data_IF_101491061838
#
_entry.id   IF_101491061838
#
_cell.length_a   1.000
_cell.length_b   1.000
_cell.length_c   1.000
_cell.angle_alpha   90.00
_cell.angle_beta   90.00
_cell.angle_gamma   90.00
#
_symmetry.space_group_name_H-M   'P 1'
#
loop_
_entity.id
_entity.type
_entity.pdbx_description
1 polymer ?
#
# COMPACT_ATOMS: atom_id res chain seq x y z
N UNK A 1 1.72 3.31 2.29
CA UNK A 1 1.96 4.55 2.60
C UNK A 1 1.50 5.73 2.02
N UNK A 2 1.18 5.64 0.78
CA UNK A 2 0.72 6.35 -0.18
C UNK A 2 0.17 7.68 0.77
N UNK A 3 0.07 9.20 0.01
CA UNK A 3 -1.08 9.77 0.51
C UNK A 3 -1.79 9.74 -0.79
N UNK A 4 -3.24 9.57 -0.44
CA UNK A 4 -4.33 9.32 -1.16
C UNK A 4 -5.38 8.82 -0.42
N UNK A 5 -6.57 9.07 -1.52
CA UNK A 5 -7.86 8.78 -1.10
C UNK A 5 -8.73 8.79 -2.57
N UNK A 6 -9.45 7.81 -2.65
CA UNK A 6 -9.93 7.54 -3.99
C UNK A 6 -11.61 7.30 -4.49
N UNK A 7 -12.87 7.73 -5.02
CA UNK A 7 -13.41 6.90 -5.06
C UNK A 7 -13.73 5.83 -6.34
N UNK A 8 -14.35 4.66 -6.27
CA UNK A 8 -14.35 4.35 -7.29
C UNK A 8 -16.06 3.49 -7.38
N UNK A 9 -16.36 3.15 -8.83
CA UNK A 9 -17.25 2.81 -9.48
C UNK A 9 -18.34 1.77 -8.05
N UNK A 10 -19.68 1.96 -7.84
CA UNK A 10 -20.48 1.59 -6.88
C UNK A 10 -20.45 2.24 -5.63
N UNK A 11 -19.57 3.72 -5.12
CA UNK A 11 -19.83 4.12 -4.45
C UNK A 11 -18.79 4.44 -3.00
N UNK A 12 -18.06 3.73 -3.24
CA UNK A 12 -17.09 2.81 -2.28
C UNK A 12 -15.96 3.58 -2.51
N UNK A 13 -15.25 4.78 -1.13
CA UNK A 13 -14.05 5.42 -0.66
C UNK A 13 -13.50 5.07 0.09
N UNK A 14 -11.84 4.95 -0.37
CA UNK A 14 -11.57 4.72 0.31
C UNK A 14 -9.77 5.28 0.37
N UNK A 15 -9.71 5.43 1.70
CA UNK A 15 -8.61 6.86 2.41
C UNK A 15 -7.27 6.08 2.52
N UNK A 16 -6.41 5.93 2.39
CA UNK A 16 -4.74 5.69 2.35
C UNK A 16 -4.30 5.90 3.74
N UNK A 17 -4.05 5.18 4.80
CA UNK A 17 -3.27 5.84 6.06
C UNK A 17 -2.42 6.53 6.18
N UNK A 18 -1.49 6.67 4.86
CA UNK A 18 -0.78 7.98 4.48
C UNK A 18 -0.72 9.58 4.59
N UNK A 19 -2.61 9.14 3.84
CA UNK A 19 -3.39 10.45 3.93
C UNK A 19 -3.63 10.78 5.42
N UNK A 20 -4.16 9.90 5.98
CA UNK A 20 -4.60 9.76 7.46
C UNK A 20 -3.75 10.64 8.31
N UNK A 21 -2.69 10.25 8.03
CA UNK A 21 -1.27 10.86 9.25
C UNK A 21 -1.18 12.05 9.18
N UNK A 22 -1.23 12.56 7.75
CA UNK A 22 -1.45 14.51 7.25
C UNK A 22 -2.40 14.99 7.91
N UNK A 23 -3.88 14.51 8.43
CA UNK A 23 -5.40 15.40 8.81
C UNK A 23 -5.27 15.31 10.85
N UNK A 24 -5.14 16.70 10.61
CA UNK A 24 -5.30 16.61 12.14
C UNK A 24 -7.05 16.88 12.71
N UNK A 25 -8.04 16.65 11.80
CA UNK A 25 -9.51 16.92 12.67
C UNK A 25 -10.24 15.83 11.69
N UNK A 26 -11.51 15.88 12.39
CA UNK A 26 -12.41 14.92 12.18
C UNK A 26 -13.47 15.96 10.39
N UNK A 27 -13.37 16.94 10.62
CA UNK A 27 -13.57 18.25 9.84
C UNK A 27 -12.73 18.11 8.43
N UNK A 28 -11.23 17.71 8.59
CA UNK A 28 -10.89 18.04 7.69
C UNK A 28 -10.94 16.56 6.80
N UNK A 29 -10.94 15.80 7.13
CA UNK A 29 -11.39 13.72 7.08
C UNK A 29 -12.82 13.62 6.70
N UNK A 30 -13.60 15.12 6.85
CA UNK A 30 -15.00 14.93 5.96
C UNK A 30 -14.92 15.59 4.60
N UNK A 31 -14.27 16.86 4.85
CA UNK A 31 -14.05 17.47 3.80
C UNK A 31 -13.14 16.77 2.06
N UNK A 32 -12.19 15.98 2.58
CA UNK A 32 -11.74 14.50 1.82
C UNK A 32 -13.20 13.67 1.78
N UNK A 33 -13.77 13.47 2.31
CA UNK A 33 -15.10 12.28 1.92
C UNK A 33 -15.69 12.82 1.08
N UNK A 34 -16.29 13.82 1.69
CA UNK A 34 -17.24 15.14 0.63
C UNK A 34 -16.57 15.63 -0.80
N UNK A 35 -15.37 15.52 -0.95
CA UNK A 35 -14.64 15.73 -2.51
C UNK A 35 -14.99 14.48 -3.06
N UNK A 36 -14.44 12.96 -2.43
CA UNK A 36 -14.58 12.20 -3.23
C UNK A 36 -16.07 11.48 -3.58
N UNK A 37 -16.93 12.27 -2.54
CA UNK A 37 -18.71 12.04 -3.02
C UNK A 37 -19.06 12.69 -4.06
N UNK A 38 -18.46 14.20 -4.51
CA UNK A 38 -18.25 15.08 -5.31
C UNK A 38 -18.17 14.43 -6.59
N UNK A 39 -17.25 13.58 -7.02
CA UNK A 39 -16.78 12.34 -7.69
C UNK A 39 -17.78 11.75 -8.15
N UNK A 40 -18.12 10.90 -7.01
CA UNK A 40 -19.63 9.87 -7.24
C UNK A 40 -20.72 10.68 -7.89
N UNK A 41 -20.99 11.35 -6.84
CA UNK A 41 -22.52 11.89 -7.68
C UNK A 41 -22.26 13.02 -9.09
N UNK A 42 -21.09 13.73 -9.45
CA UNK A 42 -21.10 14.12 -10.83
C UNK A 42 -20.88 12.55 -11.84
N UNK A 43 -20.42 11.52 -11.43
CA UNK A 43 -20.14 10.56 -12.42
C UNK A 43 -18.77 10.68 -12.96
N UNK A 44 -18.14 11.39 -12.61
CA UNK A 44 -16.69 11.90 -13.05
C UNK A 44 -15.85 10.77 -13.36
N UNK A 45 -16.15 9.65 -12.70
CA UNK A 45 -15.65 8.32 -13.09
C UNK A 45 -16.17 7.95 -14.94
N UNK A 46 -17.25 7.37 -14.84
CA UNK A 46 -17.93 7.62 -16.01
C UNK A 46 -17.68 8.76 -16.86
N UNK A 47 -17.58 9.95 -16.62
CA UNK A 47 -17.75 11.41 -18.08
C UNK A 47 -15.93 11.11 -18.37
N UNK A 48 -15.47 10.84 -17.18
CA UNK A 48 -14.01 10.24 -17.38
C UNK A 48 -13.51 9.33 -19.03
N UNK A 49 -13.74 8.38 -18.60
CA UNK A 49 -14.39 6.88 -19.33
C UNK A 49 -14.37 7.56 -20.83
N UNK A 50 -15.77 8.24 -20.80
CA UNK A 50 -16.06 8.96 -22.14
C UNK A 50 -15.09 9.59 -23.04
N UNK A 51 -14.77 10.58 -21.93
CA UNK A 51 -13.97 11.22 -22.49
C UNK A 51 -12.24 10.37 -23.01
N UNK A 52 -11.90 10.05 -22.69
CA UNK A 52 -11.08 8.80 -23.06
C UNK A 52 -10.79 8.24 -24.10
N UNK A 53 -12.69 7.37 -24.30
CA UNK A 53 -12.45 6.42 -25.34
C UNK A 53 -12.93 7.35 -26.49
N UNK A 54 -13.52 8.73 -26.70
CA UNK A 54 -13.93 9.61 -27.66
C UNK A 54 -12.59 10.03 -28.17
N UNK A 55 -11.37 10.65 -27.47
CA UNK A 55 -9.80 10.81 -27.83
C UNK A 55 -9.46 9.91 -28.63
N UNK A 56 -9.39 8.44 -28.43
CA UNK A 56 -8.78 7.35 -28.81
C UNK A 56 -9.76 7.26 -30.13
N UNK A 57 -10.70 7.58 -30.25
CA UNK A 57 -11.59 7.50 -31.42
C UNK A 57 -11.06 8.50 -32.44
N UNK A 58 -10.70 9.90 -31.69
CA UNK A 58 -10.69 11.19 -32.58
C UNK A 58 -9.20 10.97 -33.21
N UNK A 59 -7.92 10.42 -32.30
CA UNK A 59 -7.00 10.47 -32.68
C UNK A 59 -6.54 9.36 -33.83
N UNK A 60 -7.48 7.71 -33.99
CA UNK A 60 -7.55 6.69 -35.08
C UNK A 60 -7.83 7.36 -36.34
N UNK A 61 -8.91 8.11 -36.08
CA UNK A 61 -9.50 8.74 -37.01
C UNK A 61 -9.10 10.11 -38.11
N UNK A 62 -8.08 10.59 -36.96
CA UNK A 62 -6.99 11.75 -37.40
C UNK A 62 -6.47 11.22 -38.31
N UNK A 63 -5.28 9.84 -38.10
CA UNK A 63 -4.77 9.14 -38.86
C UNK A 63 -5.19 8.50 -39.68
N UNK A 64 -6.42 8.26 -39.99
CA UNK A 64 -7.17 7.50 -41.33
C UNK A 64 -7.12 8.48 -41.98
N UNK A 65 -8.05 9.82 -41.90
CA UNK A 65 -7.91 11.07 -42.79
C UNK A 65 -6.62 11.36 -43.23
N UNK A 66 -5.64 11.83 -42.53
CA UNK A 66 -4.76 12.48 -42.75
C UNK A 66 -3.15 11.83 -43.08
N UNK A 67 -3.40 10.26 -42.78
CA UNK A 67 -2.27 9.80 -43.22
C UNK A 67 -1.01 9.96 -42.00
N UNK A 68 -1.00 11.04 -41.03
CA UNK A 68 -0.29 11.87 -40.38
C UNK A 68 0.18 11.46 -38.81
N UNK A 69 0.79 10.74 -38.30
CA UNK A 69 1.07 9.81 -37.63
C UNK A 69 1.45 11.89 -36.24
N UNK A 70 2.23 12.45 -37.02
CA UNK A 70 2.54 13.78 -35.87
C UNK A 70 1.33 14.40 -35.63
N UNK A 71 -0.31 14.35 -36.54
CA UNK A 71 -1.66 14.51 -35.97
C UNK A 71 -2.57 13.95 -35.19
N UNK A 72 -2.13 12.48 -35.57
CA UNK A 72 -2.58 11.61 -34.43
C UNK A 72 -2.18 11.82 -33.35
N UNK A 73 -0.37 12.19 -33.21
CA UNK A 73 0.19 12.00 -31.76
C UNK A 73 0.10 13.58 -31.25
N UNK A 74 -0.50 14.93 -31.93
CA UNK A 74 -0.83 15.79 -31.22
C UNK A 74 -1.66 15.85 -30.91
N UNK A 75 -2.85 14.89 -31.43
CA UNK A 75 -4.54 14.72 -30.64
C UNK A 75 -4.29 14.11 -29.43
N UNK A 76 -3.47 13.16 -29.96
CA UNK A 76 -3.87 12.15 -28.61
C UNK A 76 -2.92 13.05 -26.97
N UNK A 77 -2.27 13.33 -27.57
CA UNK A 77 -1.24 13.91 -26.39
C UNK A 77 -2.23 15.13 -25.65
N UNK A 78 -2.80 16.07 -26.39
CA UNK A 78 -4.24 16.97 -25.79
C UNK A 78 -4.75 16.29 -25.29
N UNK A 79 -5.49 14.81 -25.52
CA UNK A 79 -6.34 14.24 -25.00
C UNK A 79 -6.24 13.24 -23.97
N UNK A 80 -4.94 13.35 -23.83
CA UNK A 80 -3.91 12.67 -22.95
C UNK A 80 -3.56 13.62 -21.40
N UNK A 81 -3.80 14.97 -22.26
CA UNK A 81 -3.75 15.93 -21.12
C UNK A 81 -5.20 16.00 -20.35
N UNK A 82 -6.16 16.20 -21.34
CA UNK A 82 -7.57 15.88 -20.90
C UNK A 82 -7.80 14.93 -19.90
N UNK A 83 -7.08 13.74 -19.81
CA UNK A 83 -7.50 12.61 -19.90
C UNK A 83 -6.76 11.98 -18.36
N UNK A 84 -5.39 12.54 -18.01
CA UNK A 84 -4.61 12.27 -17.13
C UNK A 84 -5.07 13.29 -15.89
N UNK A 85 -5.74 12.13 -15.10
CA UNK A 85 -6.23 12.51 -14.02
C UNK A 85 -7.73 12.94 -14.30
N UNK A 86 -8.67 13.75 -13.20
CA UNK A 86 -10.35 14.52 -13.36
C UNK A 86 -9.82 15.60 -13.96
N UNK A 87 -10.59 15.86 -15.15
CA UNK A 87 -10.30 17.09 -15.62
C UNK A 87 -11.06 18.91 -14.73
N UNK A 88 -9.97 19.62 -14.66
CA UNK A 88 -10.24 20.95 -13.86
C UNK A 88 -11.80 21.19 -13.49
N UNK A 89 -12.57 20.80 -14.90
CA UNK A 89 -13.89 21.45 -14.23
C UNK A 89 -14.83 20.44 -13.67
N UNK A 90 -13.90 18.86 -13.46
CA UNK A 90 -14.54 18.25 -12.75
C UNK A 90 -14.25 17.87 -10.97
N UNK A 91 -13.32 18.63 -11.45
CA UNK A 91 -11.88 18.80 -9.56
C UNK A 91 -13.14 20.10 -9.23
N UNK A 92 -13.08 21.36 -9.48
CA UNK A 92 -13.96 22.47 -9.42
C UNK A 92 -15.29 21.78 -9.10
N UNK A 93 -16.51 21.20 -9.77
CA UNK A 93 -17.54 20.46 -9.23
C UNK A 93 -17.21 19.77 -8.08
N UNK A 94 -16.69 19.09 -8.10
CA UNK A 94 -16.41 17.80 -6.68
C UNK A 94 -15.95 19.09 -5.31
N UNK A 95 -15.16 20.31 -5.67
CA UNK A 95 -14.58 20.92 -4.47
C UNK A 95 -16.11 21.54 -3.86
N UNK A 96 -16.47 22.17 -5.09
CA UNK A 96 -17.99 23.04 -4.55
C UNK A 96 -19.32 22.23 -4.21
N UNK A 97 -19.53 20.78 -4.97
CA UNK A 97 -20.33 20.05 -3.83
C UNK A 97 -19.43 19.49 -2.64
N UNK A 98 -18.52 19.11 -2.75
CA UNK A 98 -17.43 18.74 -1.40
C UNK A 98 -18.03 19.80 -0.13
N UNK A 99 -17.94 21.11 -0.50
CA UNK A 99 -18.29 22.50 0.42
C UNK A 99 -19.39 22.08 0.87
N UNK A 100 -20.82 21.83 0.22
CA UNK A 100 -22.03 22.05 0.11
C UNK A 100 -22.28 20.57 1.02
N UNK A 101 -21.86 19.73 1.12
CA UNK A 101 -21.62 18.58 2.10
C UNK A 101 -21.36 18.81 3.20
N UNK A 102 -20.57 19.26 3.53
CA UNK A 102 -19.70 19.64 4.87
C UNK A 102 -20.72 20.46 5.79
N UNK A 103 -20.98 21.74 4.75
CA UNK A 103 -21.83 22.63 5.51
C UNK A 103 -23.13 21.91 5.84
N UNK A 104 -23.78 21.32 4.74
CA UNK A 104 -25.00 20.42 5.64
C UNK A 104 -25.16 19.01 6.49
N UNK A 105 -23.62 18.63 6.55
CA UNK A 105 -23.30 17.87 7.90
C UNK A 105 -23.13 18.41 8.91
N UNK A 106 -22.33 19.70 9.18
CA UNK A 106 -22.59 20.50 10.34
C UNK A 106 -20.80 20.36 10.09
N UNK A 107 -20.35 20.33 9.03
CA UNK A 107 -18.53 20.39 9.57
C UNK A 107 -18.52 21.83 8.59
N UNK A 108 -17.68 22.36 9.07
CA UNK A 108 -17.15 23.76 8.50
C UNK A 108 -16.24 23.44 7.12
N UNK A 109 -16.57 24.41 5.89
CA UNK A 109 -16.25 23.98 4.59
C UNK A 109 -14.65 24.66 5.03
N UNK A 110 -14.31 25.14 5.14
CA UNK A 110 -12.96 25.60 5.51
C UNK A 110 -11.81 24.70 5.78
N UNK A 111 -12.28 23.88 6.44
CA UNK A 111 -11.27 22.78 6.28
C UNK A 111 -10.95 21.90 5.28
N UNK A 112 -11.71 21.65 4.45
CA UNK A 112 -11.08 21.28 2.57
C UNK A 112 -9.85 22.19 2.40
N UNK A 113 -9.84 23.72 2.79
CA UNK A 113 -8.45 24.58 2.51
C UNK A 113 -7.89 23.92 3.03
N UNK A 114 -7.40 23.83 4.38
CA UNK A 114 -6.42 23.20 5.54
C UNK A 114 -5.58 21.47 4.33
N UNK A 115 -6.85 20.85 4.23
CA UNK A 115 -6.36 19.68 3.39
C UNK A 115 -5.78 19.75 2.01
N UNK A 116 -6.06 20.80 0.99
CA UNK A 116 -5.65 21.36 0.43
C UNK A 116 -3.83 21.72 0.46
N UNK A 117 -4.17 22.74 1.31
CA UNK A 117 -3.00 23.16 1.72
C UNK A 117 -1.51 21.95 2.60
N UNK A 118 -1.94 20.95 3.42
CA UNK A 118 -1.11 20.10 3.30
C UNK A 118 -0.51 18.85 1.98
N UNK A 119 -1.47 19.37 1.15
CA UNK A 119 -1.02 18.45 -0.58
C UNK A 119 0.07 19.16 -0.91
N UNK A 120 -0.62 20.85 -0.77
CA UNK A 120 0.73 21.46 -1.43
C UNK A 120 2.14 21.34 -1.17
N UNK A 121 1.84 21.29 0.02
CA UNK A 121 3.55 21.56 1.36
C UNK A 121 4.23 19.83 0.84
N UNK A 122 3.47 18.69 0.60
CA UNK A 122 3.92 17.38 0.04
C UNK A 122 4.05 17.48 -0.89
N UNK A 123 3.60 18.73 -2.16
CA UNK A 123 4.25 18.29 -3.39
C UNK A 123 5.74 18.89 -3.54
N UNK A 124 5.61 20.54 -2.88
CA UNK A 124 6.42 21.36 -2.56
C UNK A 124 7.66 20.66 -2.33
N UNK A 125 7.40 20.04 -1.15
CA UNK A 125 8.72 18.85 -0.40
C UNK A 125 9.56 18.15 -1.40
N UNK A 126 8.41 17.03 -2.07
CA UNK A 126 8.58 16.25 -2.90
C UNK A 126 9.51 17.05 -4.52
N UNK A 127 9.55 17.89 -4.74
CA UNK A 127 9.86 18.72 -5.63
C UNK A 127 11.72 19.30 -5.26
N UNK A 128 11.86 19.76 -4.03
CA UNK A 128 12.89 19.91 -3.27
C UNK A 128 13.99 18.99 -3.14
N UNK A 129 13.48 17.79 -2.87
CA UNK A 129 13.68 16.72 -2.20
C UNK A 129 14.57 16.12 -3.86
N UNK A 130 13.54 15.86 -4.76
CA UNK A 130 13.90 15.19 -6.30
C UNK A 130 15.09 16.40 -6.61
N UNK A 131 15.22 17.54 -6.84
CA UNK A 131 16.27 18.78 -7.22
C UNK A 131 17.57 18.41 -6.27
N UNK A 132 17.48 18.22 -5.26
CA UNK A 132 18.31 18.24 -4.41
C UNK A 132 19.31 16.66 -4.79
N UNK A 133 18.17 15.59 -5.28
CA UNK A 133 19.00 14.42 -5.46
C UNK A 133 19.36 13.84 -7.25
N UNK A 134 19.64 15.00 -7.85
CA UNK A 134 19.81 14.96 -9.09
C UNK A 134 18.70 13.70 -9.96
N UNK A 135 17.81 13.60 -9.70
CA UNK A 135 16.57 13.14 -10.52
C UNK A 135 15.77 13.95 -10.75
N UNK A 136 15.05 13.60 -12.62
CA UNK A 136 14.36 14.29 -12.49
C UNK A 136 13.24 14.14 -11.71
N UNK A 137 12.00 14.73 -11.34
CA UNK A 137 11.00 14.70 -11.16
C UNK A 137 10.24 14.07 -11.20
N UNK A 138 10.09 12.67 -10.96
CA UNK A 138 8.80 11.73 -11.95
C UNK A 138 7.48 11.68 -11.23
N UNK A 139 7.01 11.40 -12.35
CA UNK A 139 5.37 11.80 -11.92
C UNK A 139 5.12 11.13 -10.89
N UNK A 140 5.01 11.80 -9.56
CA UNK A 140 4.49 11.21 -8.46
C UNK A 140 2.92 10.29 -8.41
N UNK A 141 3.10 9.18 -8.58
CA UNK A 141 2.02 8.34 -8.61
C UNK A 141 0.78 8.71 -7.27
N UNK A 142 0.68 9.84 -6.43
CA UNK A 142 -0.27 9.74 -5.32
C UNK A 142 -1.28 10.70 -5.81
N UNK A 143 -2.10 11.48 -4.42
CA UNK A 143 -3.55 12.64 -5.19
C UNK A 143 -3.29 13.21 -6.31
N UNK A 144 -2.06 13.84 -6.50
CA UNK A 144 -2.11 14.46 -7.45
C UNK A 144 -1.66 14.29 -9.11
N UNK A 145 -1.81 12.56 -9.01
CA UNK A 145 -2.25 12.48 -10.40
C UNK A 145 -3.30 12.09 -10.66
N UNK A 146 -4.40 11.65 -9.68
CA UNK A 146 -6.05 11.73 -10.04
C UNK A 146 -6.85 12.86 -9.59
N UNK A 147 -5.81 14.04 -8.92
CA UNK A 147 -6.71 15.12 -8.60
C UNK A 147 -5.88 16.24 -8.55
N UNK A 148 -5.56 16.94 -10.08
CA UNK A 148 -4.58 18.07 -10.08
C UNK A 148 -4.86 19.14 -9.90
N UNK A 149 -3.76 19.93 -9.07
CA UNK A 149 -3.88 21.32 -8.30
C UNK A 149 -4.40 21.99 -9.41
N UNK A 150 -5.04 22.95 -8.21
CA UNK A 150 -5.02 24.41 -9.54
C UNK A 150 -5.42 25.46 -8.54
N UNK A 151 -5.05 26.55 -8.29
CA UNK A 151 -5.16 28.04 -7.40
C UNK A 151 -6.61 27.97 -7.65
N UNK A 152 -7.56 28.10 -8.34
CA UNK A 152 -8.73 28.13 -8.62
C UNK A 152 -9.78 27.20 -8.04
N UNK A 153 -9.26 26.14 -7.87
CA UNK A 153 -9.89 25.05 -6.47
C UNK A 153 -10.29 25.86 -4.95
N UNK A 154 -9.01 26.51 -4.77
CA UNK A 154 -8.76 27.18 -3.46
C UNK A 154 -9.94 28.24 -3.24
N UNK A 155 -10.28 29.29 -4.47
CA UNK A 155 -11.24 29.75 -4.82
C UNK A 155 -12.63 29.93 -5.07
N UNK A 156 -12.85 28.46 -5.27
CA UNK A 156 -13.96 27.59 -5.54
C UNK A 156 -14.68 27.49 -4.07
N UNK A 157 -14.06 26.78 -3.68
CA UNK A 157 -14.39 26.30 -2.13
C UNK A 157 -14.75 27.76 -1.14
N UNK A 158 -13.78 28.74 -0.80
CA UNK A 158 -14.05 29.76 -0.12
C UNK A 158 -14.89 30.58 -0.34
N UNK A 159 -15.62 30.51 -2.05
CA UNK A 159 -16.57 31.33 -2.77
C UNK A 159 -17.93 30.26 -2.26
N UNK A 160 -17.79 29.32 -2.67
CA UNK A 160 -18.75 28.11 -2.20
C UNK A 160 -19.09 28.23 -0.34
N UNK A 161 -17.86 27.91 0.66
CA UNK A 161 -18.19 28.76 1.92
C UNK A 161 -18.80 29.62 2.23
N UNK A 162 -17.99 30.66 2.15
CA UNK A 162 -18.75 32.02 1.45
C UNK A 162 -20.27 32.18 1.65
N UNK A 163 -20.83 31.51 0.05
CA UNK A 163 -22.47 31.57 -0.40
C UNK A 163 -23.22 30.81 0.81
N UNK A 164 -22.55 29.80 1.50
CA UNK A 164 -23.32 28.63 2.41
C UNK A 164 -23.38 29.48 3.75
N UNK A 165 -23.07 30.63 4.16
CA UNK A 165 -23.07 31.01 5.28
C UNK A 165 -24.41 32.31 5.56
N UNK A 166 -25.32 32.11 5.08
CA UNK A 166 -26.62 32.37 4.36
C UNK A 166 -27.72 31.44 5.30
N UNK A 167 -27.28 30.39 5.55
CA UNK A 167 -28.19 29.32 6.01
C UNK A 167 -28.72 28.70 7.57
N UNK A 168 -29.57 28.34 7.99
CA UNK A 168 -29.34 27.11 8.49
C UNK A 168 -27.98 26.35 8.89
N UNK A 169 -27.23 26.25 9.86
CA UNK A 169 -26.49 25.84 9.90
C UNK A 169 -26.42 24.82 11.04
N UNK A 170 -26.29 23.60 10.84
CA UNK A 170 -26.20 22.26 11.88
C UNK A 170 -24.82 22.24 12.50
N UNK A 171 -24.31 23.27 13.90
CA UNK A 171 -22.88 22.82 14.18
C UNK A 171 -23.48 21.10 14.74
N UNK A 172 -22.25 20.54 14.08
CA UNK A 172 -21.86 19.25 14.13
C UNK A 172 -20.30 19.20 15.35
N UNK A 173 -20.53 19.18 16.47
CA UNK A 173 -19.31 19.53 17.47
C UNK A 173 -18.39 18.66 17.28
N UNK A 174 -17.18 18.46 16.70
CA UNK A 174 -16.10 17.68 16.87
C UNK A 174 -15.79 18.13 18.67
N UNK A 175 -15.58 16.66 19.01
CA UNK A 175 -15.00 16.69 20.36
C UNK A 175 -13.61 16.32 20.57
N UNK A 176 -13.30 17.85 21.03
CA UNK A 176 -11.99 18.03 20.97
C UNK A 176 -11.36 16.78 21.37
N UNK A 177 -9.87 17.19 20.50
CA UNK A 177 -9.20 16.06 21.21
C UNK A 177 -9.51 14.50 20.54
N UNK A 178 -11.00 13.97 20.00
CA UNK A 178 -11.16 12.56 19.93
C UNK A 178 -10.84 12.27 18.59
N UNK A 179 -10.40 13.07 17.69
CA UNK A 179 -9.65 12.55 16.27
C UNK A 179 -8.38 11.81 16.67
N UNK A 180 -7.65 13.17 17.54
CA UNK A 180 -6.49 13.03 17.98
C UNK A 180 -6.08 11.68 18.67
N UNK A 181 -7.44 11.09 19.43
CA UNK A 181 -6.81 9.95 20.28
C UNK A 181 -7.07 8.81 19.43
N UNK A 182 -8.51 8.49 18.78
CA UNK A 182 -8.32 7.92 17.11
C UNK A 182 -6.98 7.58 16.01
N UNK A 183 -6.21 8.80 16.28
CA UNK A 183 -5.24 8.69 15.62
C UNK A 183 -4.04 8.01 16.35
N UNK A 184 -3.67 8.45 17.18
CA UNK A 184 -2.77 7.78 18.16
C UNK A 184 -2.42 6.04 18.07
N UNK A 185 -0.84 5.77 17.42
CA UNK A 185 -0.31 4.71 17.38
C UNK A 185 -0.73 4.71 16.14
N UNK A 186 -1.28 5.22 15.04
CA UNK A 186 -1.35 5.13 13.58
C UNK A 186 0.38 4.94 13.17
N UNK A 187 0.02 3.58 12.09
CA UNK A 187 1.08 3.31 11.34
C UNK A 187 2.07 4.50 10.60
N UNK A 188 3.27 4.42 10.59
CA UNK A 188 4.07 5.81 9.95
C UNK A 188 4.43 4.66 8.86
N UNK A 189 4.36 5.38 7.72
CA UNK A 189 5.07 4.47 6.67
C UNK A 189 5.09 3.44 5.97
N UNK A 190 5.83 2.77 5.47
CA UNK A 190 5.36 1.28 4.70
C UNK A 190 5.93 0.28 6.49
N UNK A 191 4.73 -0.24 6.60
CA UNK A 191 4.49 -1.49 7.58
C UNK A 191 4.69 -2.79 7.27
N UNK A 192 5.57 -3.61 7.60
CA UNK A 192 6.09 -5.02 7.57
C UNK A 192 4.96 -5.42 6.52
N UNK A 193 4.18 -5.69 6.94
CA UNK A 193 2.96 -6.21 6.21
C UNK A 193 2.76 -5.62 4.69
N UNK A 194 2.98 -4.64 4.29
CA UNK A 194 2.79 -3.48 3.13
C UNK A 194 4.22 -4.16 1.98
N UNK A 195 4.92 -4.48 3.09
CA UNK A 195 6.51 -4.98 2.09
C UNK A 195 6.03 -6.79 1.56
N UNK A 196 5.13 -7.42 2.29
CA UNK A 196 5.07 -8.76 2.25
C UNK A 196 3.79 -9.40 1.10
N UNK A 197 4.09 -9.91 0.37
CA UNK A 197 2.72 -10.46 -0.35
C UNK A 197 1.94 -11.34 0.60
N UNK A 198 0.64 -11.46 0.42
CA UNK A 198 -0.80 -11.71 0.95
C UNK A 198 -0.04 -13.67 0.70
N UNK A 199 -0.05 -14.01 -0.37
CA UNK A 199 -0.23 -15.24 -0.77
C UNK A 199 1.84 -16.30 -0.53
N UNK A 200 2.30 -15.17 0.65
CA UNK A 200 3.63 -15.53 0.74
C UNK A 200 4.19 -15.69 2.53
N UNK A 201 4.28 -17.12 2.98
CA UNK A 201 4.56 -17.27 4.36
C UNK A 201 6.10 -16.31 4.14
N UNK A 202 6.34 -15.72 5.57
CA UNK A 202 7.63 -15.33 6.12
C UNK A 202 7.89 -15.58 7.60
N UNK A 203 8.72 -16.89 7.71
CA UNK A 203 9.36 -17.11 9.21
C UNK A 203 10.68 -16.27 9.47
N UNK A 204 10.63 -15.12 10.12
CA UNK A 204 10.97 -14.03 10.50
C UNK A 204 12.94 -15.02 11.14
N UNK A 205 12.12 -15.62 12.20
CA UNK A 205 13.59 -16.32 12.86
C UNK A 205 14.28 -17.07 12.17
N UNK A 206 13.65 -17.96 10.75
CA UNK A 206 14.61 -19.15 10.24
C UNK A 206 15.26 -18.35 8.98
N UNK A 207 14.48 -17.30 8.46
CA UNK A 207 15.18 -16.20 7.40
C UNK A 207 14.91 -16.43 6.12
N UNK A 208 13.47 -17.68 5.89
CA UNK A 208 12.87 -18.07 4.92
C UNK A 208 11.32 -17.88 4.39
N UNK A 209 11.07 -17.96 3.09
CA UNK A 209 9.88 -17.73 2.40
C UNK A 209 9.28 -18.69 1.85
N UNK A 210 8.05 -18.49 1.33
CA UNK A 210 7.65 -19.26 0.20
C UNK A 210 6.32 -19.35 -0.22
N UNK A 211 5.82 -19.16 -1.45
CA UNK A 211 4.79 -18.92 -1.96
C UNK A 211 3.18 -19.72 -1.52
N UNK A 212 2.37 -19.85 -0.74
CA UNK A 212 1.19 -20.77 -0.78
C UNK A 212 0.42 -20.15 -1.98
N UNK A 213 -1.12 -20.93 -2.47
CA UNK A 213 -1.93 -20.37 -3.00
C UNK A 213 -2.85 -19.63 -1.98
N UNK A 214 -3.77 -18.73 -2.76
CA UNK A 214 -5.29 -17.86 -2.65
C UNK A 214 -5.97 -18.93 -1.43
N UNK A 215 -6.47 -18.20 -0.23
CA UNK A 215 -7.04 -18.92 0.52
C UNK A 215 -6.14 -20.11 1.55
N UNK A 216 -5.18 -20.29 1.40
CA UNK A 216 -3.96 -21.38 2.25
C UNK A 216 -3.74 -20.55 3.32
N UNK A 217 -3.95 -21.45 4.34
CA UNK A 217 -3.61 -20.75 5.56
C UNK A 217 -2.12 -21.63 6.24
N UNK A 218 -1.23 -20.69 6.49
CA UNK A 218 0.30 -21.18 7.04
C UNK A 218 0.17 -21.03 8.74
N UNK A 219 0.80 -21.95 9.53
CA UNK A 219 0.82 -21.57 10.86
C UNK A 219 2.44 -22.39 10.84
N UNK A 220 3.12 -21.51 12.19
CA UNK A 220 4.13 -22.28 12.38
C UNK A 220 4.28 -22.13 14.13
N UNK A 221 4.60 -23.64 14.32
CA UNK A 221 4.36 -24.39 15.54
C UNK A 221 5.98 -24.45 15.88
N UNK A 222 6.36 -25.42 17.37
CA UNK A 222 7.44 -25.14 17.88
C UNK A 222 8.29 -26.30 17.07
N UNK A 223 6.96 -27.16 16.30
CA UNK A 223 8.08 -28.59 15.59
C UNK A 223 7.82 -28.60 13.96
N UNK A 224 6.76 -27.59 13.89
CA UNK A 224 6.23 -27.76 11.93
C UNK A 224 5.98 -26.97 11.86
N UNK A 225 6.08 -26.11 10.65
CA UNK A 225 5.04 -25.18 9.78
C UNK A 225 4.30 -26.06 8.75
N UNK A 226 2.96 -25.58 9.10
CA UNK A 226 1.93 -26.35 8.37
C UNK A 226 1.14 -25.35 7.24
N UNK A 227 1.28 -25.42 6.09
CA UNK A 227 0.39 -24.86 5.37
C UNK A 227 -1.02 -25.88 5.32
N UNK A 228 -2.78 -25.30 5.15
CA UNK A 228 -3.46 -25.87 5.12
C UNK A 228 -4.72 -25.40 3.91
N UNK A 229 -4.93 -26.29 2.99
CA UNK A 229 -5.93 -25.74 2.16
C UNK A 229 -7.16 -24.51 2.73
N UNK A 230 -7.85 -24.01 2.07
CA UNK A 230 -9.05 -23.56 2.60
C UNK A 230 -10.44 -24.84 3.03
N UNK A 231 -10.19 -25.52 2.30
CA UNK A 231 -11.26 -26.14 2.45
C UNK A 231 -10.64 -28.03 3.74
N UNK A 232 -8.76 -27.78 4.03
CA UNK A 232 -8.46 -28.84 4.53
C UNK A 232 -8.05 -29.97 4.06
N UNK A 233 -8.40 -29.66 2.43
CA UNK A 233 -8.02 -31.11 2.19
C UNK A 233 -6.78 -31.11 1.19
N UNK A 234 -6.04 -30.79 1.83
CA UNK A 234 -4.57 -30.57 1.01
C UNK A 234 -3.86 -29.90 2.35
N UNK A 235 -2.30 -30.31 2.64
CA UNK A 235 -1.74 -29.85 3.48
C UNK A 235 -0.09 -30.11 3.18
N UNK A 236 1.00 -28.87 3.17
CA UNK A 236 2.17 -28.74 3.47
C UNK A 236 2.72 -28.80 4.55
N UNK A 237 3.39 -29.71 5.02
CA UNK A 237 4.32 -29.74 6.36
C UNK A 237 5.84 -29.96 6.25
N UNK A 238 6.33 -28.98 6.74
CA UNK A 238 7.61 -28.48 6.65
C UNK A 238 8.03 -28.93 7.95
N UNK A 239 9.45 -29.67 8.39
CA UNK A 239 10.01 -30.01 9.75
C UNK A 239 11.42 -29.62 9.26
N UNK A 240 12.25 -29.74 10.11
CA UNK A 240 13.59 -29.73 10.07
C UNK A 240 14.38 -30.08 11.43
N UNK A 241 15.66 -30.77 10.33
CA UNK A 241 16.66 -31.38 11.36
C UNK A 241 17.79 -30.70 10.89
N UNK A 242 18.96 -30.57 11.65
CA UNK A 242 20.11 -31.00 11.61
C UNK A 242 20.77 -31.19 10.02
N UNK A 243 21.58 -30.57 9.27
CA UNK A 243 21.72 -30.82 8.10
C UNK A 243 23.52 -31.43 9.10
N UNK A 244 23.52 -32.67 8.22
CA UNK A 244 24.83 -33.79 8.24
C UNK A 244 25.58 -33.38 6.62
N UNK A 245 26.62 -32.84 7.16
CA UNK A 245 27.63 -32.37 5.66
C UNK A 245 28.10 -33.51 4.58
N UNK A 246 27.91 -34.91 5.46
CA UNK A 246 28.19 -36.38 4.32
C UNK A 246 27.00 -36.68 3.55
N UNK A 247 25.54 -36.15 3.74
CA UNK A 247 24.48 -36.48 3.62
C UNK A 247 23.69 -36.09 2.49
N UNK A 248 23.52 -36.14 0.91
CA UNK A 248 22.62 -35.52 0.16
C UNK A 248 21.31 -35.40 0.50
N UNK A 249 20.62 -34.61 0.15
CA UNK A 249 19.26 -34.01 0.08
C UNK A 249 18.39 -35.53 0.04
N UNK A 250 19.09 -35.93 -0.73
CA UNK A 250 17.91 -37.19 -1.48
C UNK A 250 18.32 -38.26 -0.86
N UNK A 251 19.26 -38.41 0.22
CA UNK A 251 19.57 -39.45 1.06
C UNK A 251 18.83 -39.34 2.47
N UNK A 252 18.78 -38.21 2.67
CA UNK A 252 18.40 -37.62 3.99
C UNK A 252 16.56 -37.67 3.63
N UNK A 253 15.85 -37.53 2.48
CA UNK A 253 14.82 -37.80 1.69
C UNK A 253 14.59 -39.56 2.60
N UNK A 254 15.46 -39.93 1.76
CA UNK A 254 14.98 -41.46 1.38
C UNK A 254 15.04 -42.28 2.97
N UNK A 255 16.11 -41.44 3.83
CA UNK A 255 16.48 -41.88 5.35
C UNK A 255 15.10 -41.42 6.45
N UNK A 256 14.27 -40.47 6.06
CA UNK A 256 13.39 -40.01 6.28
C UNK A 256 12.16 -40.43 6.09
N UNK A 257 11.59 -41.18 5.41
CA UNK A 257 10.62 -42.08 5.16
C UNK A 257 10.58 -42.85 3.82
N UNK A 258 9.32 -43.65 4.81
CA UNK A 258 9.35 -45.32 4.03
C UNK A 258 8.33 -44.84 2.56
N UNK A 259 8.43 -46.27 1.47
CA UNK A 259 7.70 -46.21 0.67
C UNK A 259 8.44 -46.68 -0.43
N UNK A 260 7.65 -46.55 -1.38
CA UNK A 260 8.27 -46.69 -3.31
C UNK A 260 8.65 -45.31 -3.67
N UNK A 261 9.18 -45.05 -4.02
CA UNK A 261 9.78 -43.65 -4.75
C UNK A 261 9.60 -43.59 -6.09
N UNK A 262 8.88 -42.49 -7.00
CA UNK A 262 9.04 -42.22 -8.37
C UNK A 262 10.43 -41.46 -8.71
N UNK A 263 10.52 -41.47 -9.65
CA UNK A 263 11.53 -41.01 -10.21
C UNK A 263 11.69 -39.60 -9.55
N UNK A 264 12.79 -38.62 -9.06
CA UNK A 264 12.61 -37.39 -8.56
C UNK A 264 13.37 -36.55 -9.11
N UNK A 265 13.64 -35.34 -8.76
CA UNK A 265 14.33 -34.40 -9.29
C UNK A 265 15.13 -33.84 -8.05
N UNK A 266 16.22 -33.43 -8.80
CA UNK A 266 17.15 -31.96 -7.89
C UNK A 266 16.34 -30.83 -8.02
N UNK A 267 16.65 -30.35 -6.87
CA UNK A 267 15.81 -29.00 -6.73
C UNK A 267 16.95 -27.94 -6.55
N UNK A 268 16.91 -26.70 -7.72
CA UNK A 268 18.11 -25.49 -7.48
C UNK A 268 17.82 -24.47 -7.70
N UNK A 269 16.28 -24.04 -7.03
CA UNK A 269 16.01 -23.03 -6.36
C UNK A 269 16.59 -22.05 -5.32
N UNK A 270 16.69 -20.83 -5.71
CA UNK A 270 17.41 -19.54 -5.01
C UNK A 270 19.21 -20.32 -4.48
N UNK A 271 19.82 -20.89 -5.22
CA UNK A 271 21.36 -21.65 -5.29
C UNK A 271 21.06 -22.35 -4.22
N UNK A 272 19.92 -23.13 -3.48
CA UNK A 272 19.65 -23.83 -2.48
C UNK A 272 19.67 -25.64 -3.21
N UNK A 273 20.82 -26.18 -2.44
CA UNK A 273 20.20 -27.62 -2.89
C UNK A 273 19.50 -28.76 -2.54
N UNK A 274 18.29 -29.11 -3.18
CA UNK A 274 17.30 -29.79 -2.64
C UNK A 274 17.49 -31.22 -3.62
N UNK A 275 16.40 -31.91 -3.12
CA UNK A 275 16.06 -32.81 -3.89
C UNK A 275 13.76 -33.26 -3.40
N UNK A 276 13.29 -33.45 -4.59
CA UNK A 276 12.07 -33.97 -4.26
C UNK A 276 11.66 -35.35 -5.35
N UNK A 277 10.71 -36.19 -4.66
CA UNK A 277 9.91 -37.05 -5.53
C UNK A 277 8.49 -37.01 -4.72
N UNK A 278 8.01 -38.00 -5.24
CA UNK A 278 6.30 -39.01 -4.70
C UNK A 278 7.01 -40.21 -4.35
N UNK A 279 6.37 -40.01 -2.94
CA UNK A 279 6.44 -41.25 -2.13
C UNK A 279 5.06 -42.08 -2.33
N UNK A 280 4.63 -43.39 -2.70
CA UNK A 280 4.08 -43.87 -2.48
C UNK A 280 3.39 -45.53 -1.69
N UNK A 281 2.99 -45.41 -0.90
CA UNK A 281 2.56 -46.24 -0.10
C UNK A 281 1.04 -46.99 -0.46
N UNK A 282 0.57 -47.97 -1.63
CA UNK A 282 -0.14 -48.28 -2.16
C UNK A 282 -0.87 -47.48 -2.33
N UNK A 283 -2.39 -47.04 -2.28
CA UNK A 283 -2.94 -45.94 -2.49
C UNK A 283 -2.73 -44.49 -1.86
N UNK A 284 -2.16 -44.38 -0.72
CA UNK A 284 -1.38 -43.25 -0.19
C UNK A 284 -0.53 -42.37 -0.86
N UNK A 285 -0.31 -41.44 -1.73
CA UNK A 285 0.73 -40.65 -2.38
C UNK A 285 0.81 -39.65 -1.49
N UNK A 286 2.30 -38.85 -2.00
CA UNK A 286 2.55 -37.84 -1.04
C UNK A 286 4.14 -37.01 -1.61
N UNK A 287 4.34 -35.94 -1.97
CA UNK A 287 5.03 -35.54 -2.28
C UNK A 287 6.22 -34.87 -1.26
N UNK A 288 7.45 -35.24 -1.23
CA UNK A 288 8.12 -35.25 -0.42
C UNK A 288 9.96 -34.69 -0.82
N UNK A 289 10.17 -33.81 -0.18
CA UNK A 289 11.50 -32.64 -0.73
C UNK A 289 12.17 -32.59 0.35
N UNK A 290 13.46 -32.70 0.15
CA UNK A 290 14.39 -32.00 1.03
C UNK A 290 15.07 -30.62 0.55
N UNK A 291 15.18 -29.69 1.56
CA UNK A 291 15.92 -28.64 0.63
C UNK A 291 16.95 -27.98 2.10
N UNK A 292 18.12 -27.77 1.71
CA UNK A 292 19.65 -27.58 2.72
C UNK A 292 19.46 -25.72 2.50
N UNK A 293 19.56 -25.38 3.94
CA UNK A 293 19.26 -24.13 4.04
C UNK A 293 19.89 -23.67 5.44
N UNK A 294 21.07 -22.69 5.85
CA UNK A 294 21.67 -22.46 6.79
C UNK A 294 21.48 -23.51 8.07
N UNK A 295 22.62 -24.12 7.66
CA UNK A 295 22.76 -25.72 8.60
C UNK A 295 21.95 -26.36 8.55
N UNK A 296 20.51 -26.22 8.06
CA UNK A 296 19.08 -26.93 8.68
C UNK A 296 18.68 -27.65 7.20
N UNK A 297 18.59 -28.87 7.26
CA UNK A 297 17.64 -29.82 6.47
C UNK A 297 16.32 -29.33 6.77
N UNK A 298 15.88 -28.72 5.47
CA UNK A 298 14.00 -28.14 5.76
C UNK A 298 13.69 -29.71 4.92
N UNK A 299 12.62 -30.74 5.65
CA UNK A 299 11.66 -31.97 4.96
C UNK A 299 10.45 -31.24 4.79
N UNK A 300 10.02 -31.63 3.25
CA UNK A 300 8.77 -31.12 3.21
C UNK A 300 8.17 -32.46 2.72
N UNK A 301 6.50 -32.52 3.55
CA UNK A 301 5.72 -33.58 3.26
C UNK A 301 4.37 -33.08 2.85
N UNK A 302 4.13 -33.51 1.42
CA UNK A 302 2.43 -32.88 0.76
C UNK A 302 1.71 -33.32 0.71
N UNK A 303 0.57 -33.59 1.31
CA UNK A 303 -0.36 -34.41 1.23
C UNK A 303 -1.81 -33.60 0.79
N UNK A 304 -2.64 -34.83 0.20
CA UNK A 304 -4.15 -34.35 -0.30
C UNK A 304 -4.71 -35.31 -0.63
N UNK A 305 -6.21 -35.60 -0.34
CA UNK A 305 -7.17 -36.23 -0.78
C UNK A 305 -6.92 -36.56 -1.93
N UNK A 306 -7.24 -35.58 -2.77
CA UNK A 306 -6.99 -35.93 -4.55
C UNK A 306 -5.22 -35.50 -4.83
N UNK A 307 -4.53 -36.32 -4.49
CA UNK A 307 -2.82 -36.35 -4.68
C UNK A 307 -2.67 -35.89 -5.96
N UNK A 308 -3.29 -36.71 -7.37
CA UNK A 308 -2.83 -36.46 -8.26
C UNK A 308 -3.67 -34.74 -8.88
N UNK A 309 -4.52 -34.29 -8.64
CA UNK A 309 -4.79 -33.13 -9.28
C UNK A 309 -4.39 -32.13 -8.51
N UNK A 310 -3.65 -32.16 -6.80
CA UNK A 310 -3.10 -31.12 -6.23
C UNK A 310 -1.50 -30.87 -6.19
N UNK A 311 -0.87 -32.34 -6.57
CA UNK A 311 0.98 -32.41 -6.70
C UNK A 311 1.41 -31.00 -7.18
N UNK A 312 1.18 -30.66 -8.41
CA UNK A 312 1.34 -29.69 -9.05
C UNK A 312 1.71 -28.36 -8.29
N UNK A 313 0.71 -28.31 -7.74
CA UNK A 313 0.33 -27.29 -6.50
C UNK A 313 1.43 -27.22 -5.50
N UNK A 314 1.58 -28.28 -5.09
CA UNK A 314 2.25 -28.68 -3.68
C UNK A 314 3.74 -28.39 -3.90
N UNK A 315 3.90 -28.82 -5.66
CA UNK A 315 5.57 -29.00 -5.69
C UNK A 315 5.76 -27.12 -6.03
N UNK A 316 4.69 -26.90 -6.52
CA UNK A 316 5.20 -24.90 -6.70
C UNK A 316 5.28 -24.08 -5.10
N UNK A 317 4.56 -24.54 -4.08
CA UNK A 317 4.42 -24.12 -3.21
C UNK A 317 6.45 -24.60 -2.81
N UNK A 318 7.01 -25.83 -2.73
CA UNK A 318 8.08 -26.26 -2.67
C UNK A 318 9.32 -25.30 -3.16
N UNK A 319 8.80 -25.80 -4.26
CA UNK A 319 10.18 -24.60 -5.72
C UNK A 319 9.97 -23.41 -5.26
N UNK A 320 9.13 -22.65 -4.48
CA UNK A 320 9.44 -21.18 -4.19
C UNK A 320 9.42 -20.86 -2.92
N UNK A 321 10.05 -21.94 -2.20
CA UNK A 321 10.89 -21.24 -1.11
C UNK A 321 12.41 -20.96 -1.16
N UNK A 322 12.55 -19.99 -0.55
CA UNK A 322 14.01 -19.05 -0.50
C UNK A 322 14.10 -18.73 0.38
N UNK A 323 15.16 -17.94 0.82
CA UNK A 323 16.08 -17.45 1.61
C UNK A 323 15.15 -15.81 1.31
N UNK A 324 14.49 -15.12 2.33
CA UNK A 324 14.30 -13.81 2.72
C UNK A 324 15.49 -12.96 2.19
N UNK A 325 14.99 -12.18 1.42
CA UNK A 325 15.84 -10.84 1.13
C UNK A 325 16.11 -10.02 2.76
N UNK A 326 17.29 -8.95 2.42
CA UNK A 326 17.31 -8.17 3.72
C UNK A 326 16.42 -7.47 4.09
N UNK A 327 15.79 -7.02 2.71
CA UNK A 327 14.80 -6.11 2.89
C UNK A 327 13.04 -6.57 3.68
N UNK A 328 13.60 -7.91 3.38
CA UNK A 328 12.15 -9.07 3.96
C UNK A 328 12.29 -9.65 5.77
N UNK A 329 13.59 -9.44 5.93
CA UNK A 329 14.22 -9.53 7.20
C UNK A 329 14.26 -8.20 8.11
N UNK A 330 14.16 -6.64 7.35
CA UNK A 330 14.26 -6.12 8.14
C UNK A 330 12.94 -5.90 9.12
N UNK A 331 13.04 -6.27 10.55
CA UNK A 331 12.17 -6.08 11.85
C UNK A 331 12.69 -4.57 12.14
N UNK A 332 12.20 -4.01 11.10
CA UNK A 332 12.18 -2.39 10.91
C UNK A 332 10.61 -2.19 12.29
N UNK A 333 11.31 -1.58 13.43
CA UNK A 333 10.21 -1.50 14.34
C UNK A 333 9.01 -0.32 12.94
N UNK A 334 8.14 -0.81 13.48
CA UNK A 334 6.86 -0.22 12.89
C UNK A 334 7.07 1.40 13.44
N UNK A 335 7.16 1.97 12.49
CA UNK A 335 7.21 3.58 13.29
C UNK A 335 5.51 3.98 13.10
N UNK A 336 5.25 4.76 14.26
CA UNK A 336 3.60 5.16 15.19
C UNK A 336 4.04 6.25 15.40
N UNK A 337 2.75 7.20 14.66
CA UNK A 337 2.02 8.35 14.99
C UNK A 337 1.92 8.71 16.85
N UNK A 338 2.86 9.72 17.04
CA UNK A 338 2.21 10.22 18.88
C UNK A 338 1.74 11.16 18.63
N UNK A 339 1.05 11.78 19.66
CA UNK A 339 0.55 13.23 19.65
C UNK A 339 1.25 13.37 21.01
N UNK A 340 1.92 14.69 21.18
CA UNK A 340 2.95 14.77 22.39
C UNK A 340 2.68 16.37 22.61
N UNK A 341 2.19 17.43 24.09
CA UNK A 341 2.43 18.57 23.79
C UNK A 341 3.68 18.86 24.05
N UNK A 342 3.89 20.02 23.10
CA UNK A 342 5.26 20.88 22.90
C UNK A 342 5.95 21.30 24.41
N UNK A 343 6.90 20.50 24.39
CA UNK A 343 7.40 21.12 25.83
C UNK A 343 8.22 22.40 25.87
N UNK A 344 8.46 23.31 26.70
CA UNK A 344 9.03 24.38 27.01
C UNK A 344 10.40 24.69 25.79
N UNK A 345 10.39 25.77 25.05
CA UNK A 345 11.36 25.86 24.36
C UNK A 345 11.97 25.24 23.38
N UNK A 346 11.52 23.95 23.28
CA UNK A 346 11.25 22.71 22.07
C UNK A 346 10.87 23.23 20.77
N UNK A 347 12.03 23.26 19.65
CA UNK A 347 11.92 23.50 18.08
C UNK A 347 11.45 21.87 17.42
N UNK A 348 10.80 22.12 16.17
CA UNK A 348 10.97 21.38 15.03
C UNK A 348 12.22 20.37 15.03
N UNK A 349 13.88 21.27 15.06
CA UNK A 349 14.60 20.54 14.85
C UNK A 349 15.01 19.40 16.07
N UNK A 350 15.07 19.97 17.35
CA UNK A 350 15.11 19.82 18.32
C UNK A 350 14.08 17.84 18.98
N UNK A 351 12.91 18.26 18.25
CA UNK A 351 11.89 17.32 18.34
C UNK A 351 12.18 15.91 17.27
N UNK A 352 12.97 16.59 16.26
CA UNK A 352 13.06 15.87 14.77
C UNK A 352 14.57 14.88 15.56
N UNK A 353 15.46 15.45 16.34
CA UNK A 353 16.88 14.85 16.35
C UNK A 353 16.82 13.40 17.03
N UNK A 354 16.00 13.08 17.52
CA UNK A 354 15.85 11.91 18.17
C UNK A 354 14.75 10.62 16.67
N UNK A 355 14.70 11.08 15.75
CA UNK A 355 14.08 10.31 14.63
C UNK A 355 15.04 9.99 13.87
N UNK A 356 14.76 8.50 13.56
CA UNK A 356 15.97 7.98 12.69
C UNK A 356 15.00 7.72 11.40
N UNK A 357 15.07 9.40 10.49
CA UNK A 357 14.57 8.78 9.05
C UNK A 357 15.03 9.74 8.14
N UNK A 358 15.10 9.89 7.07
CA UNK A 358 15.71 11.19 6.16
C UNK A 358 14.70 11.99 6.27
N UNK A 359 15.19 13.48 5.91
CA UNK A 359 14.70 14.41 5.81
C UNK A 359 13.88 14.46 7.63
N UNK A 360 13.97 14.01 8.64
CA UNK A 360 13.18 13.90 9.75
C UNK A 360 12.80 15.20 10.22
N UNK A 361 13.36 16.51 10.09
CA UNK A 361 12.55 17.67 10.45
C UNK A 361 11.39 17.98 9.64
N UNK A 362 12.28 17.98 8.06
CA UNK A 362 11.08 18.45 7.44
C UNK A 362 9.91 17.59 7.36
N UNK A 363 10.08 16.63 7.27
CA UNK A 363 8.57 15.07 7.51
C UNK A 363 8.36 15.75 8.51
N UNK A 364 8.91 16.06 9.88
CA UNK A 364 7.79 16.74 11.48
C UNK A 364 7.12 17.88 10.77
N UNK A 365 7.83 18.25 10.35
CA UNK A 365 7.22 20.00 9.73
C UNK A 365 5.81 19.80 8.78
N UNK A 366 5.83 18.72 7.70
CA UNK A 366 4.79 18.35 6.94
C UNK A 366 3.70 17.47 8.13
N UNK A 367 4.13 16.72 8.77
CA UNK A 367 3.43 15.93 9.29
C UNK A 367 2.60 17.06 10.33
N UNK A 368 2.74 18.46 10.41
CA UNK A 368 2.07 19.64 11.47
C UNK A 368 1.80 20.68 10.94
N UNK A 369 1.91 20.71 9.34
CA UNK A 369 1.04 21.43 8.61
C UNK A 369 2.10 23.13 9.05
N UNK A 370 3.68 22.77 9.27
CA UNK A 370 4.63 23.96 9.68
C UNK A 370 5.47 23.75 8.99
N UNK A 371 5.48 22.69 7.63
CA UNK A 371 6.09 23.21 6.53
C UNK A 371 6.64 24.38 5.40
N UNK A 372 7.15 24.71 4.83
CA UNK A 372 9.03 24.51 5.64
C UNK A 372 9.67 25.03 6.55
N UNK A 373 9.25 25.97 7.19
CA UNK A 373 9.96 26.94 8.38
C UNK A 373 9.31 26.77 9.41
N UNK A 374 7.76 26.67 9.54
CA UNK A 374 6.52 26.89 10.90
C UNK A 374 7.49 26.30 12.54
N UNK A 375 7.62 26.61 13.39
CA UNK A 375 8.14 26.20 14.55
C UNK A 375 6.42 26.26 15.51
N UNK A 376 6.58 25.05 16.46
CA UNK A 376 5.25 24.71 17.18
C UNK A 376 5.29 25.99 18.78
N UNK A 377 4.09 26.04 19.26
CA UNK A 377 4.15 26.66 19.79
C UNK A 377 4.36 26.02 21.13
N UNK A 378 4.77 26.22 22.66
CA UNK A 378 4.53 25.61 23.90
C UNK A 378 3.31 25.53 24.20
N UNK A 379 2.98 24.20 24.28
CA UNK A 379 1.50 23.84 24.85
C UNK A 379 0.70 22.86 23.65
N UNK A 380 1.04 23.61 22.72
CA UNK A 380 0.11 23.06 21.60
C UNK A 380 0.56 21.51 20.94
N UNK A 381 -0.61 20.62 20.82
CA UNK A 381 -0.18 19.49 20.68
C UNK A 381 0.05 19.00 18.73
N UNK A 382 0.74 18.51 18.81
CA UNK A 382 1.60 17.91 17.72
C UNK A 382 1.71 16.30 17.41
N UNK A 383 2.38 15.87 16.01
CA UNK A 383 2.61 14.21 15.59
C UNK A 383 3.90 14.21 16.07
N UNK A 384 4.43 13.35 16.62
CA UNK A 384 5.53 12.99 16.61
C UNK A 384 5.91 11.57 15.77
N UNK A 385 7.06 11.27 15.47
CA UNK A 385 7.13 9.89 15.18
C UNK A 385 7.51 8.58 15.42
N UNK A 386 7.43 7.67 16.41
CA UNK A 386 8.61 7.30 17.39
C UNK A 386 8.86 5.62 16.85
#
# INVERSE_FOLDING_TARGET
PDINAFATPGGYIYINRGLLAFLDSEAEMSGYLAHEIGHINGNHHSRRKTASETNQVLATTAYIITGSGDIADASSMYGAELVSGYGRDMELEADGSGAEYMYKSGYDPDALLEVIGVLKDQEQFQRVKAKSGGKKVGSYHGLYASHPRNDQRLQTVVRAANELDSGEYIENPEVPGEFRLRMEGLVWGTSIQDQRSENRFYHNKLGFTFEHPEGWTVKAGGQAVVATSADGSATLRITLRRRDASATPRSVMEDSSAGTYSVGAELDQAGLAGYTAVASNGSDSRRLAVIDYNNLSYLFEGKAQDFPATDTQLLAMIESFRPMHPKERTTGTARYIHYIQVPRGATMASLAASIRIPDAEAQLRLLNGLYPRGEPRTGDWIKVIR
#
